data_IF_770330554304
#
_entry.id   IF_770330554304
#
_cell.length_a   1.000
_cell.length_b   1.000
_cell.length_c   1.000
_cell.angle_alpha   90.00
_cell.angle_beta   90.00
_cell.angle_gamma   90.00
#
_symmetry.space_group_name_H-M   'P 1'
#
loop_
_entity.id
_entity.type
_entity.pdbx_description
1 polymer ?
#
# COMPACT_ATOMS: atom_id res chain seq x y z
N UNK A 1 51.70 2.80 1.92
CA UNK A 1 50.88 1.44 2.29
C UNK A 1 49.89 2.34 4.02
N UNK A 2 48.83 2.45 3.69
CA UNK A 2 48.12 2.34 4.96
C UNK A 2 46.73 2.32 4.92
N UNK A 3 46.10 1.10 4.87
CA UNK A 3 45.03 0.65 4.47
C UNK A 3 44.10 0.83 5.58
N UNK A 4 43.01 1.50 5.92
CA UNK A 4 41.84 1.86 6.70
C UNK A 4 40.48 1.73 6.10
N UNK A 5 40.16 0.41 6.50
CA UNK A 5 39.17 -0.15 6.21
C UNK A 5 38.05 0.22 7.54
N UNK A 6 36.79 0.88 7.37
CA UNK A 6 35.59 1.29 8.63
C UNK A 6 34.76 0.64 7.42
N UNK A 7 34.43 -0.89 8.23
CA UNK A 7 33.29 -1.29 7.48
C UNK A 7 32.72 -1.34 8.76
N UNK A 8 31.82 -0.71 8.91
CA UNK A 8 30.88 -0.38 10.52
C UNK A 8 29.85 0.36 10.25
N UNK A 9 28.85 0.70 9.54
CA UNK A 9 27.59 1.27 9.65
C UNK A 9 26.15 0.02 8.50
N UNK A 10 26.25 -1.19 9.10
CA UNK A 10 25.25 -2.21 8.42
C UNK A 10 24.52 -2.55 9.43
N UNK A 11 23.78 -1.47 10.03
CA UNK A 11 23.25 -2.10 11.44
C UNK A 11 21.55 -1.26 10.53
N UNK A 12 21.29 -1.34 9.18
CA UNK A 12 20.22 -1.41 8.99
C UNK A 12 18.76 -2.51 9.84
N UNK A 13 18.29 -1.60 11.06
CA UNK A 13 17.56 -1.85 11.71
C UNK A 13 16.40 -3.07 11.09
N UNK A 14 17.11 -4.56 11.12
CA UNK A 14 16.00 -6.11 11.36
C UNK A 14 15.18 -5.07 12.29
N UNK A 15 14.02 -3.93 11.98
CA UNK A 15 13.06 -4.21 12.81
C UNK A 15 12.43 -5.68 12.82
N UNK A 16 12.08 -6.26 13.66
CA UNK A 16 11.24 -7.78 13.64
C UNK A 16 9.67 -6.96 13.23
N UNK A 17 9.63 -6.71 12.08
CA UNK A 17 7.82 -6.08 11.38
C UNK A 17 6.89 -7.81 11.59
N UNK A 18 6.69 -7.47 13.15
CA UNK A 18 5.52 -8.15 13.36
C UNK A 18 4.30 -7.92 12.28
N UNK A 19 4.06 -9.46 11.32
CA UNK A 19 3.52 -8.52 10.14
C UNK A 19 2.11 -7.97 9.75
N UNK A 20 2.51 -6.88 9.33
CA UNK A 20 1.78 -6.49 8.66
C UNK A 20 1.35 -6.94 7.16
N UNK A 21 0.23 -7.98 7.41
CA UNK A 21 -0.82 -8.39 6.41
C UNK A 21 -1.08 -8.06 5.36
N UNK A 22 -0.50 -8.22 4.05
CA UNK A 22 -0.95 -7.66 2.94
C UNK A 22 -1.85 -8.43 2.60
N UNK A 23 -3.25 -8.02 1.72
CA UNK A 23 -3.89 -8.47 1.86
C UNK A 23 -4.53 -7.97 0.37
N UNK A 24 -4.61 -9.27 -0.56
CA UNK A 24 -5.14 -8.75 -2.13
C UNK A 24 -6.67 -8.69 -2.26
N UNK A 25 -7.53 -7.39 -1.93
CA UNK A 25 -9.19 -7.37 -1.98
C UNK A 25 -9.71 -7.13 -3.25
N UNK A 26 -8.95 -7.10 -4.07
CA UNK A 26 -9.56 -7.12 -5.82
C UNK A 26 -8.20 -7.24 -6.63
N UNK A 27 -8.60 -8.33 -7.15
CA UNK A 27 -7.77 -9.19 -8.05
C UNK A 27 -8.66 -9.19 -9.62
N UNK A 28 -8.47 -8.13 -10.53
CA UNK A 28 -8.72 -8.47 -11.50
C UNK A 28 -8.61 -9.76 -12.35
N UNK A 29 -7.75 -10.24 -12.51
CA UNK A 29 -7.75 -11.68 -13.29
C UNK A 29 -8.63 -12.70 -12.95
N UNK A 30 -8.89 -12.91 -11.14
CA UNK A 30 -9.73 -13.66 -10.68
C UNK A 30 -11.07 -13.81 -11.01
N UNK A 31 -11.18 -12.47 -11.22
CA UNK A 31 -12.72 -11.64 -11.71
C UNK A 31 -13.31 -12.18 -13.19
N UNK A 32 -12.51 -12.48 -13.85
CA UNK A 32 -12.87 -13.22 -15.13
C UNK A 32 -13.42 -11.61 -16.03
N UNK A 33 -13.10 -10.54 -15.75
CA UNK A 33 -13.86 -9.59 -17.00
C UNK A 33 -14.85 -9.04 -16.30
N UNK A 34 -16.00 -10.00 -15.28
CA UNK A 34 -17.08 -9.37 -14.15
C UNK A 34 -16.67 -8.31 -13.05
N UNK A 35 -17.66 -7.37 -12.65
CA UNK A 35 -17.44 -7.10 -11.13
C UNK A 35 -17.74 -8.19 -10.17
N UNK A 36 -17.40 -8.38 -9.65
CA UNK A 36 -17.79 -9.08 -8.42
C UNK A 36 -17.36 -8.55 -6.43
N UNK A 37 -17.46 -9.61 -5.56
CA UNK A 37 -16.82 -9.51 -4.37
C UNK A 37 -15.63 -9.53 -4.48
N UNK A 38 -14.95 -8.46 -3.45
CA UNK A 38 -13.39 -9.02 -3.39
C UNK A 38 -13.28 -9.70 -1.82
N UNK A 39 -11.99 -9.49 -1.64
CA UNK A 39 -11.52 -9.69 -0.10
C UNK A 39 -12.01 -8.65 0.79
N UNK A 40 -12.59 -9.06 1.59
CA UNK A 40 -12.42 -8.13 3.19
C UNK A 40 -11.23 -8.29 3.66
N UNK A 41 -10.73 -6.47 4.03
CA UNK A 41 -9.39 -6.78 4.81
C UNK A 41 -9.73 -7.31 6.00
N UNK A 42 -8.52 -7.70 6.83
CA UNK A 42 -8.59 -7.98 8.27
C UNK A 42 -9.30 -7.13 9.01
N UNK A 43 -9.82 -7.07 9.80
CA UNK A 43 -10.34 -6.73 11.31
C UNK A 43 -10.68 -6.88 12.41
N UNK A 44 -11.39 -6.01 13.32
CA UNK A 44 -11.53 -6.72 14.57
C UNK A 44 -11.08 -5.91 16.01
N UNK A 45 -9.88 -5.84 17.11
CA UNK A 45 -9.96 -5.13 17.86
C UNK A 45 -9.14 -4.35 17.73
N UNK A 46 -9.34 -2.52 17.91
CA UNK A 46 -8.46 -1.71 17.79
C UNK A 46 -7.27 -1.61 18.17
N UNK A 47 -6.02 -0.92 18.00
CA UNK A 47 -5.02 -1.10 18.24
C UNK A 47 -4.41 -2.11 17.85
N UNK A 48 -4.96 -2.99 17.26
CA UNK A 48 -4.74 -4.09 16.20
C UNK A 48 -4.71 -4.51 14.62
N UNK A 49 -6.13 -3.82 14.76
CA UNK A 49 -6.50 -3.71 13.08
C UNK A 49 -6.78 -2.21 13.23
N UNK A 50 -6.93 -1.24 11.74
CA UNK A 50 -7.29 -0.05 11.69
C UNK A 50 -8.90 -0.15 11.35
N UNK A 51 -9.10 -1.15 10.70
CA UNK A 51 -10.56 -1.56 10.22
C UNK A 51 -10.87 -2.36 11.69
N UNK A 52 -11.97 -1.77 12.68
CA UNK A 52 -12.74 -2.65 13.37
C UNK A 52 -14.06 -3.86 13.06
N UNK A 53 -14.44 -3.46 11.34
CA UNK A 53 -15.53 -4.25 11.15
C UNK A 53 -14.89 -4.94 9.72
N UNK A 54 -15.59 -5.64 9.78
CA UNK A 54 -15.36 -6.25 8.12
C UNK A 54 -15.67 -5.73 7.04
N UNK A 55 -15.69 -5.01 6.34
CA UNK A 55 -16.30 -5.14 4.90
C UNK A 55 -15.33 -5.52 3.55
N UNK A 56 -16.51 -6.17 2.83
CA UNK A 56 -16.44 -6.98 1.61
C UNK A 56 -16.32 -6.18 0.52
N UNK A 57 -15.66 -5.09 -0.27
CA UNK A 57 -16.23 -4.11 -1.30
C UNK A 57 -16.60 -4.89 -2.58
N UNK A 58 -16.92 -4.40 -3.55
CA UNK A 58 -17.12 -4.86 -4.80
C UNK A 58 -16.11 -4.31 -5.20
N UNK A 59 -15.51 -5.13 -6.38
CA UNK A 59 -14.67 -5.05 -7.38
C UNK A 59 -14.73 -4.96 -8.46
N UNK A 60 -14.15 -3.85 -8.67
CA UNK A 60 -14.40 -4.11 -10.73
C UNK A 60 -13.66 -5.03 -11.60
N UNK A 61 -13.93 -5.29 -12.68
CA UNK A 61 -13.14 -6.30 -13.13
C UNK A 61 -12.05 -5.61 -13.54
N UNK A 62 -11.94 -5.02 -13.62
CA UNK A 62 -10.53 -3.83 -13.78
C UNK A 62 -9.65 -3.12 -13.34
N UNK A 63 -9.96 -3.64 -11.37
CA UNK A 63 -9.16 -2.90 -10.68
C UNK A 63 -8.08 -4.14 -9.99
N UNK A 64 -6.67 -3.46 -9.70
CA UNK A 64 -6.03 -4.84 -8.69
C UNK A 64 -5.98 -3.95 -7.56
N UNK A 65 -6.49 -4.36 -5.98
CA UNK A 65 -5.94 -3.61 -5.42
C UNK A 65 -5.18 -4.31 -4.06
N UNK A 66 -4.49 -3.70 -3.43
CA UNK A 66 -4.01 -4.42 -2.22
C UNK A 66 -4.26 -3.49 -1.20
N UNK A 67 -4.09 -3.81 -0.22
CA UNK A 67 -4.30 -3.23 1.58
C UNK A 67 -3.99 -3.59 2.48
N UNK A 68 -3.38 -2.90 3.31
CA UNK A 68 -2.54 -3.24 4.68
C UNK A 68 -2.70 -2.42 5.61
N UNK A 69 -2.89 -3.41 6.84
CA UNK A 69 -2.80 -2.77 8.22
C UNK A 69 -1.53 -2.36 8.72
N UNK A 70 -1.32 -0.23 9.01
CA UNK A 70 -0.12 0.12 9.26
C UNK A 70 0.48 -0.50 10.91
N UNK A 71 1.46 -0.01 11.53
CA UNK A 71 1.90 -0.14 12.37
C UNK A 71 0.68 -0.28 13.88
N UNK A 72 0.59 -1.77 14.77
CA UNK A 72 -0.57 -1.70 15.63
C UNK A 72 -1.96 -1.12 14.94
N UNK A 73 -2.15 -1.19 13.75
CA UNK A 73 -3.51 -0.83 12.88
C UNK A 73 -3.73 0.51 13.09
N UNK A 74 -2.51 1.71 13.46
CA UNK A 74 -2.93 3.06 13.92
C UNK A 74 -3.32 3.85 12.30
N UNK A 75 -2.87 2.82 10.98
CA UNK A 75 -3.50 3.23 9.71
C UNK A 75 -4.17 2.18 8.68
N UNK A 76 -4.75 2.59 7.42
CA UNK A 76 -4.56 1.52 6.67
C UNK A 76 -4.01 2.11 5.13
N UNK A 77 -3.30 1.49 4.48
CA UNK A 77 -2.91 1.66 3.66
C UNK A 77 -3.24 0.73 2.14
N UNK A 78 -3.87 1.63 1.32
CA UNK A 78 -3.90 1.10 0.11
C UNK A 78 -3.03 0.98 -1.31
N UNK A 79 -3.48 0.29 -1.99
CA UNK A 79 -2.59 0.56 -3.56
C UNK A 79 -3.30 0.18 -4.61
N UNK A 80 -4.03 0.91 -5.30
CA UNK A 80 -4.84 0.33 -6.56
C UNK A 80 -3.90 0.57 -8.28
N UNK A 81 -4.20 -0.32 -8.86
CA UNK A 81 -3.64 -0.87 -10.18
C UNK A 81 -4.79 -0.71 -11.06
N UNK A 82 -4.79 0.18 -12.30
CA UNK A 82 -5.69 -0.42 -13.61
C UNK A 82 -5.73 -0.90 -14.14
N UNK A 83 -6.15 -2.16 -14.69
CA UNK A 83 -5.20 -3.46 -16.03
C UNK A 83 -6.01 -2.80 -17.38
N UNK A 84 -6.46 -1.43 -16.97
CA UNK A 84 -7.12 -0.69 -18.47
C UNK A 84 -6.70 0.69 -18.60
N UNK A 85 -6.24 1.04 -17.21
CA UNK A 85 -5.52 2.41 -17.77
C UNK A 85 -3.74 2.45 -16.81
N UNK A 86 -3.46 3.70 -17.13
CA UNK A 86 -2.24 4.10 -17.47
C UNK A 86 -1.28 4.38 -16.10
N UNK A 87 -2.01 4.16 -14.50
CA UNK A 87 -1.14 5.09 -13.65
C UNK A 87 -1.54 3.58 -12.45
N UNK A 88 -1.11 3.88 -11.37
CA UNK A 88 -1.06 3.20 -9.98
C UNK A 88 -1.81 4.65 -9.33
N UNK A 89 -2.10 4.07 -8.35
CA UNK A 89 -2.74 5.27 -7.22
C UNK A 89 -2.57 4.31 -5.71
N UNK A 90 -1.63 5.54 -4.99
CA UNK A 90 -1.65 5.11 -3.37
C UNK A 90 -2.52 6.24 -2.69
N UNK A 91 -3.09 5.67 -1.49
CA UNK A 91 -3.84 6.23 -0.62
C UNK A 91 -3.32 5.55 0.89
N UNK A 92 -3.82 6.60 2.43
CA UNK A 92 -3.73 6.06 3.56
C UNK A 92 -4.64 7.00 4.55
N UNK A 93 -5.10 6.08 5.45
CA UNK A 93 -5.93 6.52 6.21
C UNK A 93 -5.30 7.64 7.18
N UNK A 94 -3.91 7.45 7.26
CA UNK A 94 -3.55 8.83 8.23
C UNK A 94 -3.04 9.82 7.47
N UNK A 95 -3.85 10.84 7.50
CA UNK A 95 -4.29 12.13 7.17
C UNK A 95 -3.56 12.40 5.87
N UNK A 96 -3.60 11.11 4.81
CA UNK A 96 -3.10 11.03 3.20
C UNK A 96 -4.55 11.26 2.26
N UNK A 97 -3.96 11.76 1.49
CA UNK A 97 -5.21 11.43 -0.09
C UNK A 97 -5.14 10.73 -0.69
N UNK A 98 -5.77 10.27 -1.57
CA UNK A 98 -5.55 9.00 -2.88
C UNK A 98 -4.76 10.14 -4.35
N UNK A 99 -3.69 9.60 -4.74
CA UNK A 99 -3.30 10.25 -5.15
C UNK A 99 -2.89 9.58 -6.37
N UNK A 100 -2.08 9.79 -7.57
CA UNK A 100 -1.29 8.42 -8.84
C UNK A 100 0.41 8.50 -8.16
N UNK A 101 0.41 7.65 -8.17
CA UNK A 101 1.83 6.90 -7.68
C UNK A 101 2.89 6.77 -8.23
N UNK A 102 2.07 6.17 -9.73
CA UNK A 102 3.35 5.92 -10.76
C UNK A 102 2.64 5.67 -12.28
N UNK A 103 3.36 5.67 -12.88
CA UNK A 103 2.58 5.24 -14.24
C UNK A 103 2.77 3.68 -14.58
N UNK A 104 2.16 3.02 -15.61
CA UNK A 104 2.02 1.81 -15.39
C UNK A 104 3.30 1.39 -16.31
N UNK A 105 4.14 0.17 -16.02
CA UNK A 105 5.30 -0.35 -16.52
C UNK A 105 4.91 -1.15 -17.99
N UNK A 106 3.65 -1.57 -17.97
CA UNK A 106 2.99 -2.20 -19.21
C UNK A 106 2.01 -1.42 -19.78
N UNK A 107 2.63 -1.33 -21.49
CA UNK A 107 1.50 -0.44 -21.99
C UNK A 107 0.14 -1.53 -22.31
N UNK A 108 -1.26 -1.00 -21.95
CA UNK A 108 -2.34 -1.60 -21.95
C UNK A 108 -3.13 -1.96 -20.38
N UNK A 109 -2.16 -1.65 -19.60
CA UNK A 109 -2.55 -1.70 -17.75
C UNK A 109 -1.76 -2.15 -17.14
N UNK A 110 -1.83 -1.71 -15.91
CA UNK A 110 -0.94 -2.11 -14.72
C UNK A 110 -1.26 -3.60 -14.34
N UNK A 111 -0.57 -4.23 -13.66
CA UNK A 111 -0.63 -5.15 -12.66
C UNK A 111 -0.96 -5.40 -11.65
N UNK A 112 -1.05 -6.36 -11.11
CA UNK A 112 -1.29 -6.60 -9.32
C UNK A 112 -0.19 -6.31 -8.67
N UNK A 113 1.20 -7.15 -9.29
CA UNK A 113 2.23 -6.61 -8.17
C UNK A 113 2.49 -4.88 -8.35
N UNK A 114 1.76 -4.48 -9.64
CA UNK A 114 2.22 -2.53 -9.42
C UNK A 114 0.68 -2.16 -8.39
N UNK A 115 0.26 -2.41 -8.33
CA UNK A 115 -0.69 -2.21 -7.07
C UNK A 115 -0.38 -2.48 -5.65
N UNK A 116 0.47 -4.22 -5.30
CA UNK A 116 1.01 -4.36 -4.02
C UNK A 116 2.39 -2.94 -4.10
N UNK A 117 3.49 -2.81 -4.96
CA UNK A 117 4.27 -1.48 -5.22
C UNK A 117 3.52 -0.38 -4.63
N UNK A 118 2.47 0.34 -5.18
CA UNK A 118 1.88 1.31 -4.72
C UNK A 118 1.60 1.37 -3.42
N UNK A 119 0.88 0.34 -2.43
CA UNK A 119 0.29 -0.13 -1.64
C UNK A 119 2.08 0.00 -0.65
N UNK A 120 2.55 -0.30 -0.84
CA UNK A 120 4.07 -0.33 -0.51
C UNK A 120 4.95 1.52 -0.26
N UNK A 121 4.29 1.73 -1.60
CA UNK A 121 4.70 3.58 -1.35
C UNK A 121 3.36 3.84 -0.35
N UNK A 122 2.32 4.35 -0.17
CA UNK A 122 0.77 4.31 0.62
C UNK A 122 1.77 4.33 1.83
N UNK A 123 1.95 2.76 2.71
CA UNK A 123 2.39 2.36 3.99
C UNK A 123 3.83 3.33 4.55
N UNK A 124 4.60 3.47 3.70
CA UNK A 124 5.80 4.51 3.70
C UNK A 124 5.75 5.93 4.12
N UNK A 125 4.67 6.27 3.03
CA UNK A 125 3.66 7.71 3.31
C UNK A 125 3.22 7.59 5.01
N UNK A 126 2.15 7.00 5.10
CA UNK A 126 1.96 6.51 6.55
C UNK A 126 2.62 6.66 7.31
N UNK A 127 3.16 5.97 7.89
CA UNK A 127 4.75 6.31 8.36
C UNK A 127 5.27 6.90 9.12
N UNK A 128 5.40 7.98 7.81
CA UNK A 128 6.32 9.05 7.92
C UNK A 128 5.17 10.41 8.34
N UNK A 129 4.14 10.56 7.86
CA UNK A 129 3.26 11.09 8.28
C UNK A 129 2.56 11.36 9.74
N UNK A 130 2.83 9.97 10.49
CA UNK A 130 2.62 9.99 11.87
C UNK A 130 4.04 10.59 12.63
N UNK A 131 5.43 10.99 11.92
CA UNK A 131 6.50 11.36 12.86
C UNK A 131 6.24 12.61 12.41
N UNK A 132 5.96 13.11 11.16
CA UNK A 132 6.01 14.75 11.01
C UNK A 132 4.83 15.55 10.73
N UNK A 133 4.33 15.95 11.56
CA UNK A 133 3.27 17.39 11.08
C UNK A 133 4.15 18.13 10.48
N UNK A 134 4.97 17.86 9.43
CA UNK A 134 5.62 18.85 8.52
C UNK A 134 5.00 19.06 7.22
N UNK A 135 3.70 19.53 6.56
CA UNK A 135 3.47 19.59 5.59
C UNK A 135 4.73 20.30 3.94
N UNK A 136 4.95 19.14 3.10
CA UNK A 136 5.04 19.47 1.86
C UNK A 136 4.09 19.62 1.11
N UNK A 137 3.53 20.66 0.75
CA UNK A 137 2.06 21.36 0.20
C UNK A 137 3.51 21.48 -1.02
N UNK A 138 3.62 20.87 -2.19
CA UNK A 138 4.15 21.16 -3.46
C UNK A 138 2.98 22.05 -4.10
N UNK A 139 2.59 23.08 -4.10
CA UNK A 139 1.61 23.59 -4.59
C UNK A 139 2.15 23.93 -6.54
N UNK A 140 1.58 23.57 -6.99
CA UNK A 140 1.71 23.89 -8.47
C UNK A 140 0.63 24.96 -8.72
#
# INVERSE_FOLDING_TARGET
MKKVVYASMLAVGAFLSFGAQAVTICDAAKLGGKSGAGVAPASGTAGTNFMVRAITPNCSANVNMDGQDGTSGAWFAVGAASVKGANTFAGHTNGGAVSPSAKCAVPGGCTLGEATTAMGVANTAAQNAGGTGTGTGTGT
#
